data_IF_566054841078
#
_entry.id   IF_566054841078
#
_cell.length_a   1.000
_cell.length_b   1.000
_cell.length_c   1.000
_cell.angle_alpha   90.00
_cell.angle_beta   90.00
_cell.angle_gamma   90.00
#
_symmetry.space_group_name_H-M   'P 1'
#
loop_
_entity.id
_entity.type
_entity.pdbx_description
1 polymer ?
#
# COMPACT_ATOMS: atom_id res chain seq x y z
N UNK A 1 8.00 -11.37 18.34
CA UNK A 1 6.82 -9.54 18.72
C UNK A 1 5.27 -10.09 18.15
N UNK A 2 4.66 -9.42 19.35
CA UNK A 2 3.14 -9.46 19.38
C UNK A 2 2.72 -8.44 17.77
N UNK A 3 1.33 -8.54 17.36
CA UNK A 3 1.23 -8.30 15.89
C UNK A 3 0.84 -7.04 16.34
N UNK A 4 0.42 -7.16 18.00
CA UNK A 4 -0.11 -4.88 17.95
C UNK A 4 1.46 -4.51 18.23
N UNK A 5 2.10 -4.89 18.32
CA UNK A 5 3.83 -4.36 19.08
C UNK A 5 4.07 -3.83 17.24
N UNK A 6 3.86 -4.78 16.41
CA UNK A 6 3.90 -4.58 14.61
C UNK A 6 3.57 -3.51 14.14
N UNK A 7 1.86 -3.66 14.45
CA UNK A 7 1.60 -2.41 14.24
C UNK A 7 1.54 -1.46 14.34
N UNK A 8 1.67 -1.23 16.53
CA UNK A 8 2.27 0.28 16.75
C UNK A 8 3.84 0.99 15.93
N UNK A 9 4.61 -0.23 16.27
CA UNK A 9 5.87 -0.17 15.55
C UNK A 9 6.13 0.73 14.52
N UNK A 10 5.27 0.08 13.23
CA UNK A 10 5.22 0.52 12.08
C UNK A 10 4.36 1.63 11.47
N UNK A 11 3.83 2.30 12.46
CA UNK A 11 3.01 3.66 12.71
C UNK A 11 3.45 4.87 13.48
N UNK A 12 4.38 4.44 14.12
CA UNK A 12 5.10 5.17 14.45
C UNK A 12 5.66 6.67 14.17
N UNK A 13 7.12 5.63 13.03
CA UNK A 13 7.58 6.21 12.17
C UNK A 13 8.39 5.37 11.22
N UNK A 14 7.49 5.44 10.42
CA UNK A 14 7.78 4.64 9.08
C UNK A 14 9.08 4.97 8.09
N UNK A 15 10.23 4.56 8.06
CA UNK A 15 11.15 4.72 7.17
C UNK A 15 11.01 5.61 5.57
N UNK A 16 9.74 4.55 5.21
CA UNK A 16 9.34 4.45 3.58
C UNK A 16 8.42 5.55 4.04
N UNK A 17 7.53 6.36 5.03
CA UNK A 17 6.70 7.36 4.80
C UNK A 17 7.82 8.59 4.72
N UNK A 18 7.67 9.16 3.18
CA UNK A 18 8.19 10.33 2.81
C UNK A 18 7.61 10.72 1.66
N UNK A 19 7.92 12.18 1.13
CA UNK A 19 7.89 12.99 -0.46
C UNK A 19 8.98 12.01 -1.57
N UNK A 20 8.93 11.75 -2.12
CA UNK A 20 9.87 10.99 -2.82
C UNK A 20 10.20 11.77 -4.43
N UNK A 21 11.87 12.16 -4.60
CA UNK A 21 11.65 13.10 -5.54
C UNK A 21 11.62 12.58 -6.21
N UNK A 22 11.30 13.15 -7.74
CA UNK A 22 11.70 12.54 -9.22
C UNK A 22 10.99 10.93 -8.84
N UNK A 23 9.68 10.81 -8.57
CA UNK A 23 8.90 9.21 -8.70
C UNK A 23 9.15 8.87 -10.48
N UNK A 24 8.93 7.91 -10.38
CA UNK A 24 8.37 7.13 -11.80
C UNK A 24 6.88 7.37 -12.12
N UNK A 25 6.20 7.06 -11.20
CA UNK A 25 4.66 7.56 -10.91
C UNK A 25 4.24 7.96 -9.64
N UNK A 26 3.26 8.85 -9.33
CA UNK A 26 2.68 9.23 -7.91
C UNK A 26 1.24 8.59 -8.31
N UNK A 27 0.03 8.57 -7.18
CA UNK A 27 -0.65 8.31 -6.91
C UNK A 27 -1.53 8.21 -5.78
N UNK A 28 -2.94 8.92 -6.03
CA UNK A 28 -3.63 9.45 -4.77
C UNK A 28 -4.41 8.47 -4.29
N UNK A 29 -5.13 7.38 -3.26
CA UNK A 29 -6.38 6.54 -3.08
C UNK A 29 -6.84 7.06 -1.69
N UNK A 30 -7.91 6.71 -1.58
CA UNK A 30 -9.12 7.20 -1.03
C UNK A 30 -9.86 5.85 -0.33
N UNK A 31 -9.89 5.84 1.33
CA UNK A 31 -11.08 5.20 1.88
C UNK A 31 -11.95 6.02 2.25
N UNK A 32 -13.02 6.18 2.02
CA UNK A 32 -14.37 6.85 2.27
C UNK A 32 -14.86 6.50 3.82
N UNK A 33 -14.58 5.53 4.35
CA UNK A 33 -15.04 5.15 5.05
C UNK A 33 -14.34 5.70 6.49
N UNK A 34 -13.06 5.60 6.34
CA UNK A 34 -12.33 5.99 7.62
C UNK A 34 -11.59 6.93 7.33
N UNK A 35 -11.94 7.59 6.34
CA UNK A 35 -11.16 9.23 5.57
C UNK A 35 -10.05 9.03 5.85
N UNK A 36 -9.58 7.77 5.28
CA UNK A 36 -7.63 7.76 5.02
C UNK A 36 -7.31 8.67 3.48
N UNK A 37 -6.78 8.83 3.78
CA UNK A 37 -6.01 9.42 2.18
C UNK A 37 -4.20 9.17 2.35
N UNK A 38 -4.34 8.72 0.95
CA UNK A 38 -2.87 7.81 1.17
C UNK A 38 -1.95 8.68 -0.59
N UNK A 39 -1.52 8.89 -0.68
CA UNK A 39 -0.35 9.20 -1.67
C UNK A 39 1.08 8.06 -1.75
N UNK A 40 1.05 7.32 -3.12
CA UNK A 40 1.94 6.51 -3.22
C UNK A 40 3.21 7.25 -4.32
N UNK A 41 4.20 6.89 -3.88
CA UNK A 41 5.83 7.39 -4.67
C UNK A 41 6.05 6.23 -5.27
N UNK A 42 6.41 5.76 -6.48
CA UNK A 42 7.05 4.47 -7.02
C UNK A 42 8.40 5.17 -8.09
N UNK A 43 9.30 4.46 -7.71
CA UNK A 43 10.17 4.37 -8.60
C UNK A 43 10.67 3.01 -9.42
N UNK A 44 10.28 2.92 -10.65
CA UNK A 44 9.98 1.44 -11.48
C UNK A 44 11.69 1.40 -12.30
N UNK A 45 12.35 0.61 -12.10
CA UNK A 45 13.50 0.37 -12.97
C UNK A 45 13.03 -1.43 -13.32
N UNK A 46 12.97 -1.16 -14.79
CA UNK A 46 12.91 -2.74 -15.61
C UNK A 46 12.40 -3.62 -14.93
N UNK A 47 10.45 -3.30 -15.21
CA UNK A 47 9.30 -3.69 -14.79
C UNK A 47 9.37 -4.16 -13.82
N UNK A 48 10.01 -3.64 -12.36
CA UNK A 48 10.16 -3.93 -11.04
C UNK A 48 10.09 -2.14 -10.60
N UNK A 49 9.64 -2.74 -9.31
CA UNK A 49 9.43 -2.15 -7.94
C UNK A 49 10.85 -1.60 -7.32
N UNK A 50 11.32 -0.50 -7.87
CA UNK A 50 12.56 -0.30 -7.19
C UNK A 50 12.71 0.10 -5.86
N UNK A 51 11.84 1.55 -5.62
CA UNK A 51 11.44 2.29 -4.23
C UNK A 51 10.12 2.57 -4.31
N UNK A 52 9.71 2.67 -3.25
CA UNK A 52 8.48 2.90 -2.46
C UNK A 52 8.33 3.89 -1.23
N UNK A 53 7.55 5.00 -1.29
CA UNK A 53 7.33 5.93 -0.16
C UNK A 53 6.07 6.00 -0.14
N UNK A 54 5.47 6.46 0.81
CA UNK A 54 4.34 7.25 1.30
C UNK A 54 3.88 8.35 2.17
N UNK A 55 2.80 9.02 1.50
CA UNK A 55 2.81 10.45 2.31
C UNK A 55 1.04 9.97 2.60
N UNK A 56 0.43 10.38 3.51
CA UNK A 56 -0.95 11.26 3.06
C UNK A 56 -1.38 11.17 5.29
N UNK A 57 -3.05 11.40 5.46
CA UNK A 57 -4.04 11.28 6.19
C UNK A 57 -4.24 10.26 6.56
N UNK A 58 -3.74 9.45 7.78
CA UNK A 58 -4.14 7.85 7.84
C UNK A 58 -4.54 7.70 9.28
N UNK A 59 -5.20 6.29 9.76
CA UNK A 59 -5.38 5.86 11.24
C UNK A 59 -4.05 5.17 11.08
N UNK A 60 -4.08 5.04 12.42
CA UNK A 60 -2.58 4.25 12.90
C UNK A 60 -2.65 2.69 11.58
N UNK A 61 -3.84 2.18 11.76
CA UNK A 61 -3.41 0.93 11.30
C UNK A 61 -3.97 1.06 9.36
N UNK A 62 -3.96 2.15 9.03
CA UNK A 62 -4.00 2.40 7.49
C UNK A 62 -2.32 2.82 7.26
N UNK A 63 -1.79 3.46 8.26
CA UNK A 63 -0.15 3.57 8.11
C UNK A 63 0.65 2.82 8.58
N UNK A 64 0.79 1.46 9.39
CA UNK A 64 1.13 0.31 9.66
C UNK A 64 1.30 0.07 8.39
N UNK A 65 0.02 -0.61 8.21
CA UNK A 65 -0.11 -1.34 6.79
C UNK A 65 0.43 -1.39 5.89
N UNK A 66 0.42 0.02 5.15
CA UNK A 66 1.18 0.83 4.56
C UNK A 66 2.27 0.52 4.11
N UNK A 67 3.31 1.21 5.47
CA UNK A 67 4.28 0.84 5.34
C UNK A 67 4.75 -0.63 5.32
N UNK A 68 4.24 -1.65 5.81
CA UNK A 68 4.62 -2.55 5.58
C UNK A 68 4.43 -3.57 4.35
N UNK A 69 3.43 -3.31 3.89
CA UNK A 69 3.32 -3.63 2.27
C UNK A 69 3.87 -3.00 1.51
N UNK A 70 4.36 -1.61 1.41
CA UNK A 70 5.37 -1.36 0.67
C UNK A 70 6.65 -1.64 0.77
N UNK A 71 6.99 -1.92 2.18
CA UNK A 71 8.42 -2.25 2.46
C UNK A 71 8.21 -3.99 1.86
N UNK A 72 7.46 -4.44 1.65
CA UNK A 72 7.40 -6.13 0.89
C UNK A 72 7.28 -5.75 -0.39
N UNK A 73 7.06 -4.57 -0.55
CA UNK A 73 6.50 -4.64 -2.63
C UNK A 73 7.75 -4.94 -3.18
N UNK A 74 8.74 -3.90 -2.43
CA UNK A 74 10.17 -3.30 -2.93
C UNK A 74 11.05 -4.64 -3.55
N UNK A 75 11.08 -4.42 -4.45
CA UNK A 75 12.00 -5.77 -5.38
C UNK A 75 11.20 -6.64 -6.13
N UNK A 76 9.88 -6.46 -6.21
CA UNK A 76 8.78 -7.40 -6.97
C UNK A 76 8.80 -6.59 -8.41
N UNK A 77 8.66 -7.46 -9.28
CA UNK A 77 7.80 -7.25 -10.46
C UNK A 77 6.53 -6.63 -10.51
N UNK A 78 6.27 -5.68 -11.49
CA UNK A 78 4.71 -5.19 -11.85
C UNK A 78 3.70 -5.81 -11.36
N UNK A 79 4.02 -7.01 -12.59
CA UNK A 79 3.06 -8.06 -13.03
C UNK A 79 3.12 -8.81 -11.49
N UNK A 80 4.10 -9.06 -10.59
CA UNK A 80 3.61 -9.86 -9.12
C UNK A 80 2.63 -8.73 -8.54
N UNK A 81 3.23 -7.63 -8.76
CA UNK A 81 2.12 -7.06 -7.90
C UNK A 81 0.71 -6.92 -8.24
N UNK A 82 0.58 -6.56 -9.48
CA UNK A 82 -0.59 -6.51 -9.86
C UNK A 82 -1.45 -8.13 -9.69
N UNK A 83 -0.84 -9.10 -9.66
CA UNK A 83 -1.77 -10.27 -9.24
C UNK A 83 -2.23 -10.48 -7.64
N UNK A 84 -1.34 -9.86 -6.74
CA UNK A 84 -1.75 -9.95 -5.28
C UNK A 84 -2.96 -9.18 -5.06
N UNK A 85 -3.64 -9.82 -3.44
CA UNK A 85 -4.81 -9.59 -3.44
C UNK A 85 -5.56 -9.01 -1.56
N UNK A 86 -5.88 -9.56 -1.18
CA UNK A 86 -6.14 -9.11 0.05
C UNK A 86 -4.89 -10.13 1.23
N UNK A 87 -5.24 -11.02 0.36
CA UNK A 87 -4.34 -12.49 1.19
C UNK A 87 -2.60 -11.86 1.26
N UNK A 88 -2.11 -11.50 0.25
CA UNK A 88 -0.89 -11.08 0.35
C UNK A 88 -0.51 -10.16 1.75
N UNK A 89 -1.63 -8.94 1.96
CA UNK A 89 -1.01 -8.42 3.10
C UNK A 89 -1.70 -9.16 4.31
N UNK A 90 -2.84 -9.77 4.24
CA UNK A 90 -3.02 -10.92 5.63
C UNK A 90 -1.26 -12.20 5.95
N UNK A 91 -1.01 -11.87 4.48
CA UNK A 91 0.12 -12.95 5.31
C UNK A 91 1.55 -12.24 5.78
N UNK A 92 1.96 -10.73 5.70
CA UNK A 92 2.72 -10.18 6.47
C UNK A 92 2.10 -9.60 7.43
N UNK A 93 0.66 -9.29 7.98
CA UNK A 93 0.04 -9.44 8.78
C UNK A 93 -0.41 -10.82 9.64
N UNK A 94 -0.55 -10.94 10.65
CA UNK A 94 -0.70 -12.12 11.40
C UNK A 94 -1.91 -12.03 12.46
N UNK A 95 -2.68 -10.73 12.58
CA UNK A 95 -3.78 -10.19 13.30
C UNK A 95 -5.16 -10.26 12.43
N UNK A 96 -5.73 -10.82 12.95
CA UNK A 96 -6.94 -10.50 12.42
C UNK A 96 -7.21 -9.17 12.40
N UNK A 97 -7.75 -8.22 11.06
CA UNK A 97 -8.18 -7.41 10.93
C UNK A 97 -9.52 -7.06 11.32
N UNK A 98 -10.24 -6.16 11.74
CA UNK A 98 -11.89 -6.03 11.82
C UNK A 98 -12.55 -5.67 10.82
N UNK A 99 -13.56 -6.13 10.60
CA UNK A 99 -14.21 -6.11 9.10
C UNK A 99 -14.51 -4.27 8.97
N UNK A 100 -14.59 -3.40 9.70
CA UNK A 100 -14.42 -1.91 10.18
C UNK A 100 -13.34 -1.69 9.63
N UNK A 101 -12.32 -2.03 9.83
CA UNK A 101 -10.66 -1.70 9.52
C UNK A 101 -9.98 -2.64 8.01
N UNK A 102 -10.80 -3.22 7.49
CA UNK A 102 -10.29 -3.92 6.72
C UNK A 102 -10.15 -2.97 5.53
N UNK A 103 -10.60 -1.79 5.01
CA UNK A 103 -10.33 -0.91 3.82
C UNK A 103 -9.02 -0.36 4.41
N UNK A 104 -8.58 0.20 5.30
CA UNK A 104 -7.31 0.50 6.27
C UNK A 104 -6.29 0.03 6.03
N UNK A 105 -6.28 -1.32 6.26
CA UNK A 105 -5.47 -2.46 5.87
C UNK A 105 -5.05 -2.31 4.62
N UNK A 106 -5.84 -2.39 3.40
CA UNK A 106 -5.77 -2.72 2.17
C UNK A 106 -5.33 -1.29 1.59
N UNK A 107 -5.91 -0.03 2.61
CA UNK A 107 -5.17 0.74 0.88
C UNK A 107 -4.09 1.36 0.42
N UNK A 108 -2.75 0.62 0.67
CA UNK A 108 -2.19 0.65 0.87
C UNK A 108 -1.01 0.33 -0.78
N UNK A 109 -1.90 -0.83 -0.77
CA UNK A 109 -1.82 -1.89 -1.63
C UNK A 109 -2.82 -1.81 -2.43
N UNK A 110 -4.35 -1.28 -2.53
CA UNK A 110 -4.26 -0.42 -3.98
C UNK A 110 -4.08 0.51 -4.21
N UNK A 111 -3.24 1.46 -3.26
CA UNK A 111 -2.96 2.58 -4.07
C UNK A 111 -1.42 2.40 -5.00
N UNK A 112 -0.83 1.04 -4.93
CA UNK A 112 0.22 0.78 -5.48
C UNK A 112 -0.34 0.30 -6.79
N UNK A 113 -1.20 -0.49 -6.94
CA UNK A 113 -1.81 -1.22 -7.90
C UNK A 113 -2.19 -0.14 -8.91
N UNK A 114 -3.07 0.55 -8.57
CA UNK A 114 -3.54 1.77 -9.58
C UNK A 114 -2.38 2.64 -9.86
N UNK A 115 -1.45 3.02 -9.19
CA UNK A 115 -0.28 3.78 -9.51
C UNK A 115 0.37 2.98 -10.65
N UNK A 116 0.46 1.78 -10.95
CA UNK A 116 0.98 0.79 -11.55
C UNK A 116 0.20 0.78 -13.00
N UNK A 117 -1.20 0.64 -12.43
CA UNK A 117 -2.03 0.75 -14.26
C UNK A 117 -1.80 2.36 -14.64
N UNK A 118 -1.61 3.28 -13.67
CA UNK A 118 -1.27 5.09 -14.24
C UNK A 118 -0.36 4.86 -14.99
N UNK A 119 1.04 4.20 -14.17
CA UNK A 119 2.12 4.09 -15.37
C UNK A 119 2.43 3.38 -16.37
N UNK A 120 1.62 2.43 -16.66
CA UNK A 120 1.75 1.48 -17.65
C UNK A 120 0.54 2.29 -18.93
N UNK A 121 -0.34 3.15 -18.46
CA UNK A 121 -1.42 4.07 -19.38
C UNK A 121 -2.41 2.67 -20.12
N UNK A 122 -2.69 2.02 -18.98
CA UNK A 122 -3.72 1.18 -19.37
C UNK A 122 -4.64 1.13 -19.28
N UNK A 123 -5.43 1.90 -19.12
CA UNK A 123 -6.49 2.75 -18.76
C UNK A 123 -7.80 1.71 -17.54
N UNK A 124 -7.17 0.75 -17.05
CA UNK A 124 -7.57 0.25 -15.79
C UNK A 124 -7.57 1.05 -14.61
N UNK A 125 -8.58 0.72 -13.41
CA UNK A 125 -8.35 1.15 -12.13
C UNK A 125 -9.23 -0.12 -11.23
N UNK A 126 -8.59 -0.61 -9.96
CA UNK A 126 -9.21 -1.12 -9.21
C UNK A 126 -9.91 -0.41 -7.91
N UNK A 127 -10.81 -0.96 -7.46
CA UNK A 127 -11.33 -0.81 -6.01
C UNK A 127 -11.15 -1.56 -5.24
N UNK A 128 -11.68 -1.55 -3.80
CA UNK A 128 -11.59 -2.13 -2.66
C UNK A 128 -11.81 -3.51 -2.91
N UNK A 129 -13.05 -3.79 -3.37
CA UNK A 129 -13.89 -4.83 -4.31
C UNK A 129 -12.88 -5.96 -4.68
N UNK A 130 -12.44 -4.86 -5.53
CA UNK A 130 -11.54 -6.10 -6.97
C UNK A 130 -10.27 -6.71 -5.87
N UNK A 131 -10.05 -6.31 -4.66
CA UNK A 131 -9.09 -6.93 -3.88
C UNK A 131 -9.08 -7.64 -3.05
N UNK A 132 -10.24 -7.81 -2.37
CA UNK A 132 -11.15 -8.21 -1.23
C UNK A 132 -11.33 -9.69 -1.56
N UNK A 133 -10.44 -10.89 -1.21
CA UNK A 133 -10.40 -11.95 -0.94
C UNK A 133 -10.89 -12.87 0.10
#
# INVERSE_FOLDING_TARGET
MHTNDLIIEYSKNPTNKYIMEDPSVRYREHNRVCADVVEVFLLVENDTLKSFSFEGYMSIIATACTAITGEALEGESLDSILAYDESFVKSLIWEDISPRRRNASLIGLLAVKNAIHEYRKNGKREDFSDIMK
#
